data_IF_142278121971
#
_entry.id   IF_142278121971
#
_cell.length_a   1.000
_cell.length_b   1.000
_cell.length_c   1.000
_cell.angle_alpha   90.00
_cell.angle_beta   90.00
_cell.angle_gamma   90.00
#
_symmetry.space_group_name_H-M   'P 1'
#
loop_
_entity.id
_entity.type
_entity.pdbx_description
1 polymer ?
#
# COMPACT_ATOMS: atom_id res chain seq x y z
N UNK A 1 -51.88 22.90 -1.10
CA UNK A 1 -50.39 22.94 -1.38
C UNK A 1 -49.78 21.85 -1.89
N UNK A 2 -49.99 21.31 -3.21
CA UNK A 2 -49.43 20.12 -3.91
C UNK A 2 -47.99 19.91 -4.15
N UNK A 3 -46.86 19.09 -3.50
CA UNK A 3 -45.45 19.44 -3.61
C UNK A 3 -45.38 18.23 -4.89
N UNK A 4 -44.74 19.12 -6.14
CA UNK A 4 -44.80 18.64 -7.12
C UNK A 4 -44.28 17.20 -7.49
N UNK A 5 -44.79 16.12 -8.13
CA UNK A 5 -44.47 15.15 -8.06
C UNK A 5 -43.17 14.68 -9.29
N UNK A 6 -42.53 15.84 -9.87
CA UNK A 6 -41.98 15.79 -10.57
C UNK A 6 -40.18 16.12 -10.10
N UNK A 7 -40.61 16.96 -8.57
CA UNK A 7 -39.21 17.65 -8.19
C UNK A 7 -38.39 16.43 -7.58
N UNK A 8 -39.56 15.51 -6.67
CA UNK A 8 -39.57 14.11 -6.00
C UNK A 8 -38.26 13.22 -6.97
N UNK A 9 -38.58 12.92 -8.15
CA UNK A 9 -38.17 11.99 -8.96
C UNK A 9 -36.92 12.62 -9.63
N UNK A 10 -36.89 13.73 -9.76
CA UNK A 10 -35.55 14.31 -10.18
C UNK A 10 -34.05 14.26 -8.55
N UNK A 11 -34.76 13.97 -7.51
CA UNK A 11 -33.53 14.54 -6.54
C UNK A 11 -33.37 12.86 -6.44
N UNK A 12 -34.19 11.88 -6.68
CA UNK A 12 -34.03 10.66 -6.25
C UNK A 12 -33.44 10.02 -7.36
N UNK A 13 -33.47 10.56 -8.59
CA UNK A 13 -32.03 10.15 -9.54
C UNK A 13 -30.88 10.77 -9.45
N UNK A 14 -30.55 12.33 -9.18
CA UNK A 14 -29.44 12.90 -8.59
C UNK A 14 -28.70 11.75 -7.55
N UNK A 15 -29.23 11.97 -6.21
CA UNK A 15 -29.20 11.02 -5.69
C UNK A 15 -28.43 9.66 -5.80
N UNK A 16 -29.47 9.12 -6.54
CA UNK A 16 -28.91 7.28 -7.13
C UNK A 16 -27.52 7.54 -7.88
N UNK A 17 -27.53 8.71 -9.15
CA UNK A 17 -26.37 9.04 -9.81
C UNK A 17 -24.95 9.53 -8.56
N UNK A 18 -25.13 10.22 -7.83
CA UNK A 18 -24.22 10.87 -6.48
C UNK A 18 -24.01 9.68 -6.19
N UNK A 19 -24.39 8.74 -5.57
CA UNK A 19 -24.51 7.26 -4.66
C UNK A 19 -23.47 6.62 -5.62
N UNK A 20 -23.78 6.27 -6.92
CA UNK A 20 -23.83 5.55 -7.84
C UNK A 20 -22.24 6.23 -8.33
N UNK A 21 -22.05 7.14 -8.82
CA UNK A 21 -20.62 7.79 -8.54
C UNK A 21 -19.38 7.94 -7.49
N UNK A 22 -20.52 8.12 -6.33
CA UNK A 22 -19.26 7.93 -5.03
C UNK A 22 -19.32 6.07 -4.85
N UNK A 23 -19.98 5.73 -5.20
CA UNK A 23 -19.86 3.97 -5.56
C UNK A 23 -18.55 3.56 -6.17
N UNK A 24 -18.69 3.99 -7.68
CA UNK A 24 -17.63 4.06 -8.70
C UNK A 24 -16.31 4.45 -8.65
N UNK A 25 -16.46 5.85 -7.70
CA UNK A 25 -15.20 6.18 -6.98
C UNK A 25 -14.50 5.19 -6.05
N UNK A 26 -15.32 4.77 -5.00
CA UNK A 26 -14.44 4.22 -4.29
C UNK A 26 -13.77 2.87 -4.70
N UNK A 27 -14.23 1.94 -5.84
CA UNK A 27 -13.74 0.87 -6.37
C UNK A 27 -12.62 1.33 -7.51
N UNK A 28 -12.62 2.45 -7.99
CA UNK A 28 -11.99 2.67 -8.78
C UNK A 28 -10.52 3.67 -8.07
N UNK A 29 -10.37 3.78 -6.81
CA UNK A 29 -9.02 4.51 -6.29
C UNK A 29 -8.07 4.02 -6.75
N UNK A 30 -7.77 2.81 -6.52
CA UNK A 30 -6.57 2.09 -6.15
C UNK A 30 -6.60 1.57 -7.76
N UNK A 31 -7.40 1.21 -8.93
CA UNK A 31 -7.62 0.17 -10.16
C UNK A 31 -6.56 0.60 -11.03
N UNK A 32 -6.11 1.76 -11.26
CA UNK A 32 -5.23 2.57 -12.22
C UNK A 32 -3.80 2.38 -11.84
N UNK A 33 -3.56 2.49 -10.57
CA UNK A 33 -2.08 2.20 -10.07
C UNK A 33 -2.10 1.10 -9.89
N UNK A 34 -2.46 -0.04 -9.65
CA UNK A 34 -2.49 -1.44 -9.71
C UNK A 34 -2.43 -2.08 -11.00
N UNK A 35 -3.12 -1.67 -11.94
CA UNK A 35 -2.88 -2.14 -13.45
C UNK A 35 -1.42 -1.53 -13.83
N UNK A 36 -1.27 -0.33 -13.77
CA UNK A 36 0.24 0.20 -14.28
C UNK A 36 0.95 -0.73 -13.75
N UNK A 37 1.16 -0.81 -11.86
CA UNK A 37 2.13 -1.61 -11.38
C UNK A 37 2.32 -3.12 -11.74
N UNK A 38 1.11 -3.76 -11.91
CA UNK A 38 1.61 -5.16 -12.83
C UNK A 38 1.86 -5.04 -14.31
N UNK A 39 1.21 -4.55 -14.86
CA UNK A 39 2.29 -3.83 -16.36
C UNK A 39 3.44 -3.43 -16.24
N UNK A 40 4.05 -2.56 -15.31
CA UNK A 40 5.37 -2.27 -14.52
C UNK A 40 6.39 -3.73 -14.80
N UNK A 41 5.66 -4.47 -13.83
CA UNK A 41 6.33 -5.85 -13.05
C UNK A 41 5.97 -6.93 -14.67
N UNK A 42 5.62 -7.10 -15.92
CA UNK A 42 5.27 -7.87 -17.12
C UNK A 42 6.12 -9.20 -16.75
N UNK A 43 5.51 -10.06 -16.77
CA UNK A 43 6.61 -11.03 -16.53
C UNK A 43 7.21 -12.12 -15.58
N UNK A 44 7.31 -10.88 -13.98
CA UNK A 44 7.32 -11.08 -12.85
C UNK A 44 6.05 -11.37 -11.93
N UNK A 45 5.73 -12.62 -12.10
CA UNK A 45 4.62 -13.27 -11.54
C UNK A 45 4.58 -13.32 -10.06
N UNK A 46 6.34 -13.28 -9.72
CA UNK A 46 6.63 -13.55 -8.07
C UNK A 46 5.96 -11.65 -7.50
N UNK A 47 6.87 -10.82 -8.12
CA UNK A 47 6.54 -9.72 -8.02
C UNK A 47 5.56 -9.15 -7.30
N UNK A 48 4.51 -9.34 -8.74
CA UNK A 48 3.08 -9.13 -8.78
C UNK A 48 2.21 -9.86 -7.65
N UNK A 49 2.38 -10.93 -7.66
CA UNK A 49 1.92 -11.63 -5.96
C UNK A 49 2.47 -10.99 -4.55
N UNK A 50 4.03 -10.92 -4.92
CA UNK A 50 4.09 -9.71 -3.43
C UNK A 50 3.54 -9.24 -2.75
N UNK A 51 3.32 -7.70 -4.01
CA UNK A 51 3.07 -6.12 -3.50
C UNK A 51 1.50 -6.23 -3.22
N UNK A 52 0.56 -6.72 -4.39
CA UNK A 52 -0.79 -7.54 -3.58
C UNK A 52 -1.11 -8.01 -2.80
N UNK A 53 -0.75 -8.71 -1.98
CA UNK A 53 -0.34 -9.36 -0.47
C UNK A 53 -0.38 -7.95 0.42
N UNK A 54 1.40 -7.49 0.15
CA UNK A 54 1.58 -6.46 0.87
C UNK A 54 0.70 -5.05 1.00
N UNK A 55 0.06 -4.57 -0.39
CA UNK A 55 -1.39 -3.75 -0.11
C UNK A 55 -2.48 -4.19 0.69
N UNK A 56 -2.69 -5.35 0.52
CA UNK A 56 -3.76 -6.08 1.29
C UNK A 56 -3.57 -5.77 2.42
N UNK A 57 -2.38 -6.37 3.20
CA UNK A 57 -2.16 -6.42 4.91
C UNK A 57 -1.85 -4.63 4.68
N UNK A 58 -1.24 -3.68 4.36
CA UNK A 58 -1.38 -2.59 4.83
C UNK A 58 -2.31 -1.82 4.87
N UNK A 59 -3.57 -1.99 4.13
CA UNK A 59 -5.14 -1.43 3.80
C UNK A 59 -5.26 -1.89 5.08
N UNK A 60 -5.49 -3.41 5.50
CA UNK A 60 -6.55 -3.91 6.78
C UNK A 60 -5.39 -3.15 8.35
N UNK A 61 -3.91 -2.94 7.96
CA UNK A 61 -3.69 -2.81 9.50
C UNK A 61 -3.57 -1.19 9.26
N UNK A 62 -3.79 -0.37 8.29
CA UNK A 62 -4.20 1.29 8.27
C UNK A 62 -5.92 1.26 9.10
N UNK A 63 -6.57 0.54 8.45
CA UNK A 63 -8.09 0.28 8.76
C UNK A 63 -7.84 0.19 10.04
N UNK A 64 -7.43 -1.12 10.80
CA UNK A 64 -7.88 -1.41 11.76
C UNK A 64 -6.91 -0.27 13.36
N UNK A 65 -6.00 -0.19 12.94
CA UNK A 65 -5.15 1.71 13.53
C UNK A 65 -6.02 2.96 13.74
N UNK A 66 -7.06 2.58 12.81
CA UNK A 66 -7.82 4.01 12.26
C UNK A 66 -6.98 5.10 11.80
N UNK A 67 -6.16 4.76 10.16
CA UNK A 67 -5.61 5.96 9.84
C UNK A 67 -6.69 7.09 9.31
N UNK A 68 -6.16 7.72 9.61
CA UNK A 68 -7.33 9.28 8.74
C UNK A 68 -7.13 8.93 7.03
N UNK A 69 -8.03 9.04 6.37
CA UNK A 69 -8.18 8.68 5.17
C UNK A 69 -7.05 8.90 4.36
N UNK A 70 -6.65 9.96 4.23
CA UNK A 70 -5.54 10.68 3.50
C UNK A 70 -4.00 9.69 3.33
N UNK A 71 -4.08 9.38 4.95
CA UNK A 71 -2.85 8.62 5.54
C UNK A 71 -2.91 6.89 4.89
N UNK A 72 -4.19 6.84 4.89
CA UNK A 72 -4.63 5.53 4.59
C UNK A 72 -4.48 5.22 2.52
N UNK A 73 -4.56 6.60 2.00
CA UNK A 73 -4.34 6.58 0.71
C UNK A 73 -2.82 6.84 0.27
N UNK A 74 -2.04 7.54 1.02
CA UNK A 74 -0.90 7.02 0.86
C UNK A 74 -0.20 6.19 1.17
N UNK A 75 -0.88 5.20 2.40
CA UNK A 75 0.03 4.18 2.54
C UNK A 75 -0.34 2.79 1.91
N UNK A 76 -1.93 2.80 1.28
CA UNK A 76 -1.66 1.62 0.39
C UNK A 76 -1.03 1.84 -1.44
N UNK A 77 -0.83 3.64 -1.32
CA UNK A 77 0.14 3.55 -2.87
C UNK A 77 1.07 3.40 -2.47
N UNK A 78 1.89 3.71 -1.42
CA UNK A 78 3.37 2.98 -1.06
C UNK A 78 3.58 1.77 -0.81
N UNK A 79 2.68 0.93 0.18
CA UNK A 79 2.27 -0.34 -0.63
C UNK A 79 2.36 -1.37 -1.81
N UNK A 80 1.39 -0.52 -2.50
CA UNK A 80 1.10 -0.67 -4.16
C UNK A 80 2.59 -0.89 -4.69
N UNK A 81 3.94 0.07 -4.72
CA UNK A 81 4.95 0.39 -5.28
C UNK A 81 5.84 0.31 -4.69
N UNK A 82 5.86 0.00 -3.38
CA UNK A 82 7.25 -0.30 -2.48
C UNK A 82 8.23 -0.80 -3.24
N UNK A 83 8.03 -1.87 -3.58
CA UNK A 83 9.32 -2.47 -4.55
C UNK A 83 9.40 -2.05 -6.08
N UNK A 84 8.66 -0.91 -6.68
CA UNK A 84 9.46 -0.65 -7.89
C UNK A 84 10.72 -0.28 -8.33
N UNK A 85 11.62 -0.25 -7.47
CA UNK A 85 12.71 0.12 -7.50
C UNK A 85 13.65 -1.22 -7.81
N UNK A 86 13.07 -2.50 -8.10
CA UNK A 86 13.57 -3.53 -8.31
C UNK A 86 14.44 -4.05 -9.87
N UNK A 87 13.25 -3.65 -10.46
CA UNK A 87 13.79 -3.93 -11.91
C UNK A 87 14.34 -2.85 -12.45
N UNK A 88 14.61 -1.63 -12.07
CA UNK A 88 15.57 -0.43 -12.47
C UNK A 88 17.13 -0.78 -11.62
N UNK A 89 16.80 -1.52 -10.91
CA UNK A 89 18.35 -2.08 -10.13
C UNK A 89 19.04 -3.06 -11.36
N UNK A 90 18.26 -4.03 -11.12
CA UNK A 90 18.36 -4.91 -11.71
C UNK A 90 19.38 -4.80 -13.60
N UNK A 91 18.38 -3.25 -13.91
CA UNK A 91 18.87 -3.51 -15.16
C UNK A 91 20.17 -2.53 -15.28
N UNK A 92 20.62 -1.72 -13.82
CA UNK A 92 21.32 -0.75 -13.87
C UNK A 92 22.40 -1.01 -13.63
N UNK A 93 22.65 -2.45 -12.22
CA UNK A 93 23.45 -2.73 -11.61
C UNK A 93 23.75 -4.29 -11.64
N UNK A 94 22.64 -5.30 -12.50
CA UNK A 94 23.00 -6.76 -12.22
C UNK A 94 22.01 -6.93 -11.62
N UNK A 95 21.96 -6.97 -10.40
CA UNK A 95 20.85 -7.26 -9.18
C UNK A 95 20.50 -6.20 -8.65
N UNK A 96 19.61 -6.63 -7.65
CA UNK A 96 18.89 -5.87 -6.33
C UNK A 96 18.72 -6.34 -4.90
N UNK A 97 18.80 -4.89 -4.29
CA UNK A 97 18.90 -5.27 -2.97
C UNK A 97 17.90 -4.25 -2.39
N UNK A 98 17.30 -4.06 -0.83
CA UNK A 98 17.14 -3.16 -0.37
C UNK A 98 17.40 -1.83 -0.46
N UNK A 99 18.62 -1.56 -0.29
CA UNK A 99 19.22 -0.18 -0.51
C UNK A 99 19.28 -0.06 -2.10
N UNK A 100 18.89 -0.59 -2.85
CA UNK A 100 19.03 -0.18 -4.12
C UNK A 100 17.69 0.06 -5.17
N UNK A 101 17.03 -0.58 -4.02
CA UNK A 101 15.57 -0.57 -4.09
C UNK A 101 15.10 0.97 -3.88
N UNK A 102 14.86 1.27 -2.37
CA UNK A 102 15.10 2.88 -1.67
C UNK A 102 15.91 3.35 -2.64
N UNK A 103 17.12 3.49 -3.26
CA UNK A 103 17.90 5.04 -4.07
C UNK A 103 16.69 4.71 -5.28
N UNK A 104 16.19 3.64 -6.02
CA UNK A 104 15.79 3.65 -7.30
C UNK A 104 14.39 4.03 -7.14
N UNK A 105 13.97 3.64 -6.28
CA UNK A 105 12.10 2.99 -6.16
C UNK A 105 11.04 5.07 -6.85
N UNK A 106 11.95 5.62 -5.92
CA UNK A 106 11.11 6.68 -5.61
C UNK A 106 10.65 7.65 -6.68
N UNK A 107 11.71 7.55 -7.58
CA UNK A 107 11.95 8.41 -9.34
C UNK A 107 10.55 7.63 -10.42
N UNK A 108 10.77 6.60 -10.03
CA UNK A 108 10.51 5.38 -10.88
C UNK A 108 8.39 5.83 -10.63
N UNK A 109 7.93 5.93 -9.17
CA UNK A 109 7.12 6.21 -8.43
C UNK A 109 6.66 7.27 -8.46
N UNK A 110 7.16 8.32 -8.72
CA UNK A 110 6.74 9.27 -9.32
C UNK A 110 6.48 9.72 -10.22
N UNK A 111 7.38 9.21 -11.62
CA UNK A 111 6.69 8.83 -12.53
C UNK A 111 5.60 8.40 -12.68
N UNK A 112 5.55 6.89 -12.29
CA UNK A 112 4.33 6.14 -12.55
C UNK A 112 2.94 7.34 -11.84
N UNK A 113 2.81 7.85 -10.78
CA UNK A 113 1.92 8.95 -10.32
C UNK A 113 1.50 10.05 -10.95
N UNK A 114 2.51 10.79 -11.46
CA UNK A 114 2.56 11.78 -12.07
C UNK A 114 1.87 11.64 -13.78
N UNK A 115 2.01 10.28 -14.09
CA UNK A 115 1.32 9.65 -15.14
C UNK A 115 -0.26 9.23 -14.77
N UNK A 116 -1.10 8.74 -13.68
CA UNK A 116 -2.18 8.50 -13.32
C UNK A 116 -2.81 9.90 -13.63
N UNK A 117 -2.29 10.91 -12.67
CA UNK A 117 -2.36 12.14 -12.28
C UNK A 117 -3.85 12.14 -11.16
N UNK A 118 -3.72 13.39 -10.39
CA UNK A 118 -5.03 13.60 -10.15
C UNK A 118 -4.09 13.69 -8.19
N UNK A 119 -2.96 13.36 -8.13
CA UNK A 119 -2.21 13.05 -6.59
C UNK A 119 -1.99 14.45 -6.58
N UNK A 120 -1.52 14.97 -5.51
CA UNK A 120 -1.75 16.01 -4.71
C UNK A 120 0.32 16.04 -4.75
N UNK A 121 1.08 16.90 -4.84
CA UNK A 121 2.66 17.00 -4.69
C UNK A 121 3.10 16.86 -3.51
N UNK A 122 2.35 16.29 -2.20
CA UNK A 122 3.08 16.74 -0.88
C UNK A 122 2.14 15.18 -1.00
N UNK A 123 1.18 14.78 -1.28
CA UNK A 123 0.87 13.21 -1.22
C UNK A 123 2.53 12.09 -2.13
N UNK A 124 1.90 12.57 -3.26
CA UNK A 124 3.63 12.03 -4.39
C UNK A 124 5.00 12.47 -3.19
N UNK A 125 5.17 13.13 -2.77
CA UNK A 125 6.67 13.35 -1.97
C UNK A 125 6.46 12.24 -0.71
N UNK A 126 5.29 12.16 0.06
CA UNK A 126 5.28 11.20 1.35
C UNK A 126 5.29 9.74 0.92
N UNK A 127 4.65 9.63 -0.26
CA UNK A 127 4.79 8.20 -1.25
C UNK A 127 6.34 7.86 -1.59
N UNK A 128 6.92 8.51 -2.18
CA UNK A 128 8.72 8.18 -2.32
C UNK A 128 9.17 8.53 -1.42
N UNK A 129 8.99 9.21 -0.05
CA UNK A 129 9.45 8.94 0.85
C UNK A 129 9.47 7.50 1.54
N UNK A 130 8.36 7.30 1.72
CA UNK A 130 7.89 5.60 2.06
C UNK A 130 8.67 4.36 1.42
N UNK A 131 8.77 5.26 0.34
CA UNK A 131 9.86 4.19 -1.05
C UNK A 131 10.80 4.04 -0.84
N UNK A 132 11.31 5.44 -0.70
CA UNK A 132 12.89 5.44 -0.18
C UNK A 132 13.44 4.51 1.25
N UNK A 133 12.16 4.29 2.10
CA UNK A 133 12.51 3.77 3.03
C UNK A 133 12.34 2.72 3.98
N UNK A 134 11.82 1.75 2.66
CA UNK A 134 10.76 0.67 3.54
C UNK A 134 11.72 -0.58 3.27
N UNK A 135 12.89 -0.38 3.44
CA UNK A 135 14.43 -1.48 4.05
C UNK A 135 15.02 -0.92 5.45
N UNK A 136 14.35 0.43 5.76
CA UNK A 136 15.35 1.21 6.88
C UNK A 136 14.18 1.04 8.07
N UNK A 137 14.91 0.41 9.33
CA UNK A 137 13.59 0.26 10.43
C UNK A 137 14.30 1.32 11.78
N UNK A 138 15.33 2.52 11.38
CA UNK A 138 15.34 2.98 12.10
C UNK A 138 14.95 4.41 11.75
N UNK A 139 14.36 5.26 12.50
CA UNK A 139 14.16 6.93 12.60
C UNK A 139 12.52 6.83 12.00
N UNK A 140 11.86 5.63 12.32
CA UNK A 140 10.11 5.50 11.79
C UNK A 140 9.50 7.05 12.32
N UNK A 141 9.08 7.93 11.51
CA UNK A 141 8.47 9.04 12.05
C UNK A 141 6.84 9.14 11.65
N UNK A 142 5.92 8.12 11.03
CA UNK A 142 4.83 7.69 10.94
C UNK A 142 4.45 6.66 11.28
N UNK A 143 3.42 6.53 11.57
CA UNK A 143 2.37 5.18 11.48
C UNK A 143 1.72 4.64 10.00
N UNK A 144 1.71 4.88 8.91
CA UNK A 144 2.27 4.59 7.39
C UNK A 144 3.37 3.79 7.19
N UNK A 145 4.81 4.83 7.44
CA UNK A 145 5.51 3.90 7.63
C UNK A 145 5.77 2.75 8.25
N UNK A 146 5.73 2.79 9.99
CA UNK A 146 5.17 1.83 10.31
C UNK A 146 4.86 0.61 10.21
N UNK A 147 3.29 0.87 9.39
CA UNK A 147 2.63 0.00 8.83
C UNK A 147 3.12 -0.87 7.53
N UNK A 148 3.62 -0.01 6.66
CA UNK A 148 4.50 -0.66 5.48
C UNK A 148 5.57 -1.57 5.64
N UNK A 149 6.54 -1.19 7.12
CA UNK A 149 7.81 -2.48 7.67
C UNK A 149 6.94 -3.67 7.55
N UNK A 150 5.77 -3.67 8.55
CA UNK A 150 4.96 -4.48 9.12
C UNK A 150 4.36 -5.66 7.91
N UNK A 151 3.56 -4.63 7.59
CA UNK A 151 2.77 -5.29 5.72
C UNK A 151 3.77 -6.38 5.18
N UNK A 152 5.11 -5.92 5.03
CA UNK A 152 5.87 -6.30 3.97
C UNK A 152 6.28 -7.32 4.14
N UNK A 153 6.93 -7.20 6.24
CA UNK A 153 7.28 -8.71 6.81
C UNK A 153 6.07 -9.29 6.83
N UNK A 154 4.83 -9.28 7.09
CA UNK A 154 4.02 -10.49 6.84
C UNK A 154 4.11 -11.48 6.20
N UNK A 155 4.09 -10.52 4.67
CA UNK A 155 4.44 -11.52 3.52
C UNK A 155 5.69 -12.19 3.15
N UNK A 156 6.66 -11.20 3.56
CA UNK A 156 8.21 -12.23 3.23
C UNK A 156 8.70 -13.21 4.50
N UNK A 157 8.24 -12.93 5.74
CA UNK A 157 8.19 -14.13 6.87
C UNK A 157 7.31 -15.36 6.14
N UNK A 158 6.50 -15.84 5.44
CA UNK A 158 5.68 -16.45 4.38
C UNK A 158 6.69 -16.92 3.13
N UNK A 159 6.47 -16.20 2.35
CA UNK A 159 7.48 -16.53 1.06
C UNK A 159 8.74 -16.72 1.05
N UNK A 160 9.48 -16.53 2.42
CA UNK A 160 10.79 -16.71 2.49
C UNK A 160 10.80 -17.92 3.34
N UNK A 161 9.74 -18.51 3.71
CA UNK A 161 9.82 -19.94 4.87
C UNK A 161 10.42 -19.28 6.12
N UNK A 162 10.55 -18.47 7.16
CA UNK A 162 11.45 -17.80 8.37
C UNK A 162 11.23 -18.49 8.54
N UNK A 163 12.64 -19.03 9.35
CA UNK A 163 12.54 -19.82 10.63
C UNK A 163 11.88 -18.72 11.93
N UNK A 164 10.91 -19.80 12.77
CA UNK A 164 9.82 -19.29 14.06
C UNK A 164 10.97 -18.50 14.68
N UNK A 165 12.12 -18.62 15.18
CA UNK A 165 12.78 -17.78 15.47
C UNK A 165 13.40 -16.75 15.22
N UNK A 166 13.46 -16.40 13.85
CA UNK A 166 13.46 -15.36 13.25
C UNK A 166 12.52 -14.17 12.97
N UNK A 167 11.55 -14.94 13.07
CA UNK A 167 9.95 -14.66 13.05
C UNK A 167 9.87 -13.67 14.56
N UNK A 168 10.00 -14.19 15.43
CA UNK A 168 9.61 -13.77 16.38
C UNK A 168 10.73 -12.66 17.03
N UNK A 169 11.67 -13.08 16.69
CA UNK A 169 13.14 -11.60 17.09
C UNK A 169 12.34 -10.66 16.20
N UNK A 170 12.54 -10.55 15.17
CA UNK A 170 11.60 -9.61 14.51
C UNK A 170 10.87 -8.92 14.78
N UNK A 171 9.31 -9.93 15.11
CA UNK A 171 8.34 -9.21 16.04
C UNK A 171 8.81 -8.17 17.05
N UNK A 172 9.54 -8.81 17.84
CA UNK A 172 9.74 -8.17 19.13
C UNK A 172 10.45 -6.54 18.71
N UNK A 173 11.39 -6.99 17.63
CA UNK A 173 11.88 -6.02 17.52
C UNK A 173 11.68 -4.68 16.91
N UNK A 174 10.71 -4.94 15.80
CA UNK A 174 10.13 -3.78 14.38
C UNK A 174 8.80 -3.71 14.65
N UNK A 175 8.01 -4.88 15.20
CA UNK A 175 6.55 -4.51 15.25
C UNK A 175 5.98 -3.70 16.23
N UNK A 176 4.99 -2.56 16.18
CA UNK A 176 4.57 -2.01 17.10
C UNK A 176 3.33 -1.67 17.09
N UNK A 177 2.36 -1.80 15.77
CA UNK A 177 1.25 -1.82 15.42
C UNK A 177 0.22 -2.40 16.61
N UNK A 178 -0.69 -3.09 17.10
CA UNK A 178 -1.78 -3.83 17.80
C UNK A 178 -1.80 -4.58 16.65
N UNK A 179 -2.87 -4.55 15.76
CA UNK A 179 -3.29 -5.08 14.70
C UNK A 179 -2.02 -5.86 13.51
N UNK A 180 -0.80 -5.16 13.37
CA UNK A 180 0.18 -6.32 13.05
C UNK A 180 0.42 -6.98 13.41
N UNK A 181 0.98 -6.66 14.88
CA UNK A 181 1.53 -8.03 15.73
C UNK A 181 -0.17 -8.97 16.04
N UNK A 182 -1.03 -8.93 15.99
CA UNK A 182 -2.14 -9.32 16.50
C UNK A 182 -2.06 -10.53 14.84
N UNK A 183 -2.04 -10.06 13.26
CA UNK A 183 -2.01 -10.41 12.56
C UNK A 183 -1.00 -11.93 12.37
N UNK A 184 0.06 -11.20 12.76
CA UNK A 184 1.42 -11.91 12.41
C UNK A 184 1.11 -12.98 13.71
N UNK A 185 0.83 -12.95 14.85
CA UNK A 185 0.43 -14.10 15.83
C UNK A 185 -0.52 -15.03 15.24
N UNK A 186 -1.49 -14.82 14.67
CA UNK A 186 -3.02 -15.34 13.61
C UNK A 186 -2.52 -16.05 12.79
N UNK A 187 -1.21 -15.62 11.98
CA UNK A 187 -0.53 -16.38 10.93
C UNK A 187 -0.20 -17.78 11.46
N UNK A 188 0.96 -17.27 12.40
CA UNK A 188 1.67 -18.31 12.87
C UNK A 188 1.18 -19.15 14.24
N UNK A 189 0.05 -18.73 14.51
CA UNK A 189 -0.50 -19.34 15.78
C UNK A 189 0.25 -19.23 17.05
N UNK A 190 0.96 -17.96 17.35
CA UNK A 190 1.73 -17.72 17.96
C UNK A 190 0.68 -17.19 19.62
N UNK A 191 0.73 -17.94 20.53
CA UNK A 191 0.02 -16.81 21.94
C UNK A 191 0.49 -15.36 22.30
N UNK A 192 -0.28 -14.39 22.63
CA UNK A 192 0.31 -13.19 23.15
C UNK A 192 1.29 -13.07 24.51
#
# INVERSE_FOLDING_TARGET
MRLNFFELHEEGEKEALINQRFHDTQVMEHAEILHKMILFDEGDARRIQHFLKVYQYASLIGSLEGLPREQQLILEIAAILHDIGIHPAEKKYGFSNGKLQEQEGPEHARELLEQVGGYAPDLIDRVCFLIAHHHTYEGVDGLDWQILLEADYLVNSYEKNMPEEAIKKFRSAIFKTKSGIALLNNQYGYKE
#
